data_IF_402461370225
#
_entry.id   IF_402461370225
#
_cell.length_a   1.000
_cell.length_b   1.000
_cell.length_c   1.000
_cell.angle_alpha   90.00
_cell.angle_beta   90.00
_cell.angle_gamma   90.00
#
_symmetry.space_group_name_H-M   'P 1'
#
loop_
_entity.id
_entity.type
_entity.pdbx_description
1 polymer ?
#
# COMPACT_ATOMS: atom_id res chain seq x y z
N UNK A 1 -16.10 -7.22 4.42
CA UNK A 1 -15.56 -5.91 3.81
C UNK A 1 -14.65 -6.46 2.82
N UNK A 2 -14.29 -5.46 1.59
CA UNK A 2 -13.65 -6.10 0.46
C UNK A 2 -12.49 -5.44 1.00
N UNK A 3 -11.41 -6.25 0.62
CA UNK A 3 -9.86 -6.08 0.61
C UNK A 3 -9.19 -4.88 -0.21
N UNK A 4 -8.79 -4.05 0.47
CA UNK A 4 -8.01 -3.09 -0.28
C UNK A 4 -6.98 -3.69 -1.08
N UNK A 5 -6.54 -2.79 -2.06
CA UNK A 5 -5.60 -3.21 -3.28
C UNK A 5 -4.91 -2.10 -3.75
N UNK A 6 -3.54 -1.53 -3.51
CA UNK A 6 -2.87 -0.14 -3.60
C UNK A 6 -2.29 -0.38 -4.88
N UNK A 7 -2.52 0.73 -5.78
CA UNK A 7 -1.85 1.31 -6.99
C UNK A 7 -0.61 2.74 -6.72
N UNK A 8 0.56 1.68 -7.30
CA UNK A 8 1.59 2.55 -7.15
C UNK A 8 2.24 3.05 -8.89
N UNK A 9 2.29 4.18 -8.60
CA UNK A 9 2.91 4.58 -9.83
C UNK A 9 4.10 5.59 -9.94
N UNK A 10 5.51 4.90 -10.72
CA UNK A 10 6.40 5.61 -10.43
C UNK A 10 6.24 6.73 -11.22
N UNK A 11 7.48 7.84 -10.55
CA UNK A 11 7.60 8.91 -11.67
C UNK A 11 8.82 8.53 -12.40
N UNK A 12 9.35 9.77 -12.76
CA UNK A 12 10.88 9.56 -13.99
C UNK A 12 11.97 9.00 -13.02
N UNK A 13 11.75 9.68 -11.79
CA UNK A 13 12.70 9.44 -10.71
C UNK A 13 12.57 7.89 -10.13
N UNK A 14 11.58 6.84 -10.51
CA UNK A 14 11.64 5.98 -9.69
C UNK A 14 10.47 5.61 -8.71
N UNK A 15 9.85 7.16 -8.20
CA UNK A 15 9.79 7.03 -6.83
C UNK A 15 8.37 6.99 -7.19
N UNK A 16 7.14 7.07 -5.63
CA UNK A 16 5.67 7.30 -5.48
C UNK A 16 5.78 7.47 -4.27
N UNK A 17 4.90 8.77 -4.08
CA UNK A 17 4.31 8.77 -2.80
C UNK A 17 2.85 9.15 -2.74
N UNK A 18 2.50 9.35 -1.12
CA UNK A 18 0.55 9.22 -1.66
C UNK A 18 0.28 8.77 0.26
N UNK A 19 -1.21 9.07 0.04
CA UNK A 19 -1.80 9.06 1.30
C UNK A 19 -2.74 8.26 1.14
N UNK A 20 -3.40 8.02 2.70
CA UNK A 20 -4.90 6.93 2.80
C UNK A 20 -5.55 8.11 3.66
N UNK A 21 -6.72 8.28 3.98
CA UNK A 21 -7.31 8.49 4.99
C UNK A 21 -8.40 7.65 4.79
N UNK A 22 -8.84 7.22 6.15
CA UNK A 22 -10.22 6.49 6.04
C UNK A 22 -10.89 6.58 6.86
N UNK A 23 -12.14 7.14 7.05
CA UNK A 23 -13.07 7.34 8.49
C UNK A 23 -14.53 6.76 8.47
N UNK A 24 -15.37 6.82 8.67
CA UNK A 24 -16.62 6.08 8.55
C UNK A 24 -17.95 6.70 7.49
N UNK A 25 -17.17 7.91 6.52
CA UNK A 25 -17.76 8.13 5.63
C UNK A 25 -19.44 9.03 6.01
N UNK A 26 -19.49 9.38 7.16
CA UNK A 26 -20.87 9.96 7.90
C UNK A 26 -20.83 10.89 8.91
N UNK A 27 -20.17 10.30 9.99
CA UNK A 27 -20.28 11.59 11.02
C UNK A 27 -19.67 12.50 10.84
N UNK A 28 -19.93 13.69 11.56
CA UNK A 28 -19.38 14.65 11.43
C UNK A 28 -18.59 15.24 12.39
N UNK A 29 -17.26 16.12 11.88
CA UNK A 29 -16.20 16.57 12.91
C UNK A 29 -15.20 15.04 13.15
N UNK A 30 -15.02 13.83 11.94
CA UNK A 30 -13.71 12.95 12.53
C UNK A 30 -12.92 13.40 12.64
N UNK A 31 -12.42 14.60 11.68
CA UNK A 31 -10.93 15.29 11.72
C UNK A 31 -10.69 15.69 13.86
N UNK A 32 -11.50 16.36 13.99
CA UNK A 32 -11.87 17.21 15.42
C UNK A 32 -11.42 16.11 16.77
N UNK A 33 -12.61 15.06 16.18
CA UNK A 33 -12.83 14.22 17.49
C UNK A 33 -11.64 13.26 17.25
N UNK A 34 -10.55 13.29 16.41
CA UNK A 34 -9.56 12.18 15.27
C UNK A 34 -10.44 10.93 15.33
N UNK A 35 -11.43 10.34 15.54
CA UNK A 35 -12.15 9.28 14.96
C UNK A 35 -11.69 8.54 13.14
N UNK A 36 -10.17 8.77 13.25
CA UNK A 36 -9.79 8.09 11.85
C UNK A 36 -8.51 7.59 11.57
N UNK A 37 -8.21 7.09 10.66
CA UNK A 37 -7.21 5.97 10.10
C UNK A 37 -6.14 7.52 8.99
N UNK A 38 -5.19 7.42 9.32
CA UNK A 38 -4.61 8.22 8.49
C UNK A 38 -2.71 7.67 8.40
N UNK A 39 -2.65 7.19 6.90
CA UNK A 39 -0.78 6.95 6.26
C UNK A 39 -0.94 7.64 5.04
N UNK A 40 0.74 7.19 5.55
CA UNK A 40 1.38 7.70 4.32
C UNK A 40 2.23 6.66 3.38
N UNK A 41 2.13 6.54 2.16
CA UNK A 41 3.42 5.67 1.68
C UNK A 41 3.97 6.10 0.49
N UNK A 42 4.83 5.17 0.67
CA UNK A 42 6.26 6.07 -0.33
C UNK A 42 7.33 4.64 -0.79
N UNK A 43 7.30 5.04 -2.16
CA UNK A 43 8.19 3.87 -2.98
C UNK A 43 9.16 4.48 -3.40
N UNK A 44 10.80 3.87 -3.38
CA UNK A 44 11.35 4.26 -3.88
C UNK A 44 12.40 3.11 -4.49
N UNK A 45 12.82 3.71 -5.57
CA UNK A 45 13.40 2.71 -6.74
C UNK A 45 14.90 2.44 -6.03
N UNK A 46 15.43 3.28 -5.72
CA UNK A 46 16.50 3.09 -5.13
C UNK A 46 16.80 1.70 -4.14
N UNK A 47 15.95 1.92 -2.86
CA UNK A 47 15.45 0.88 -1.97
C UNK A 47 15.03 0.03 -2.10
N UNK A 48 14.41 -0.01 -3.20
CA UNK A 48 13.41 -1.19 -4.09
C UNK A 48 12.41 -1.41 -2.92
N UNK A 49 11.35 -0.73 -1.85
CA UNK A 49 10.86 -1.00 -0.83
C UNK A 49 9.68 -0.28 -1.31
N UNK A 50 8.80 -0.22 -0.50
CA UNK A 50 7.23 0.17 -0.03
C UNK A 50 7.30 0.53 1.11
N UNK A 51 7.19 1.95 1.55
CA UNK A 51 7.29 2.15 3.06
C UNK A 51 5.80 2.68 3.52
N UNK A 52 5.04 2.08 4.65
CA UNK A 52 3.85 2.80 4.90
C UNK A 52 4.06 3.15 6.53
N UNK A 53 3.71 4.45 6.41
CA UNK A 53 3.69 4.99 7.45
C UNK A 53 2.47 5.62 8.24
N UNK A 54 1.90 5.24 9.30
CA UNK A 54 0.74 5.07 10.32
C UNK A 54 1.17 6.11 10.68
N UNK A 55 0.36 7.25 10.54
CA UNK A 55 0.09 8.33 11.75
C UNK A 55 -1.06 8.57 12.90
N UNK A 56 -2.06 7.99 12.02
CA UNK A 56 -3.09 7.82 12.99
C UNK A 56 -4.00 6.93 12.78
N UNK A 57 -4.25 5.82 14.03
CA UNK A 57 -5.17 4.65 13.92
C UNK A 57 -6.15 4.62 14.49
N UNK A 58 -7.16 5.52 14.85
CA UNK A 58 -7.64 6.05 15.92
C UNK A 58 -9.39 5.27 15.62
N UNK A 59 -9.37 4.34 14.12
CA UNK A 59 -10.93 4.14 13.71
C UNK A 59 -10.55 2.69 13.99
N UNK A 60 -11.19 2.20 14.83
CA UNK A 60 -11.18 0.35 15.61
C UNK A 60 -11.43 -0.38 14.46
N UNK A 61 -12.48 -0.27 13.21
CA UNK A 61 -12.17 -1.03 12.18
C UNK A 61 -11.36 -1.68 10.81
N UNK A 62 -10.35 -0.54 11.07
CA UNK A 62 -9.00 -0.69 10.43
C UNK A 62 -8.23 -1.69 10.79
N UNK A 63 -8.35 -1.99 11.47
CA UNK A 63 -7.78 -3.58 12.12
C UNK A 63 -8.52 -5.30 11.22
N UNK A 64 -9.38 -4.82 11.02
CA UNK A 64 -9.85 -5.80 9.80
C UNK A 64 -10.44 -5.86 8.77
N UNK A 65 -9.46 -4.45 8.27
CA UNK A 65 -8.85 -4.39 6.64
C UNK A 65 -7.89 -4.91 6.55
N UNK A 66 -7.80 -5.55 5.05
CA UNK A 66 -6.62 -6.15 4.61
C UNK A 66 -5.91 -6.00 3.41
N UNK A 67 -4.80 -5.18 3.31
CA UNK A 67 -3.98 -4.91 1.70
C UNK A 67 -3.89 -6.56 1.37
N UNK A 68 -4.61 -6.83 -0.10
CA UNK A 68 -4.55 -7.68 -0.73
C UNK A 68 -3.73 -7.53 -1.78
N UNK A 69 -3.61 -6.64 -2.63
CA UNK A 69 -2.73 -6.36 -3.58
C UNK A 69 -1.95 -5.55 -4.18
N UNK A 70 -0.64 -5.48 -4.51
CA UNK A 70 -0.24 -4.74 -4.57
C UNK A 70 0.13 -4.56 -6.49
N UNK A 71 -0.09 -3.59 -6.87
CA UNK A 71 -0.03 -3.13 -8.79
C UNK A 71 1.53 -1.89 -8.47
N UNK A 72 2.54 -2.38 -9.03
CA UNK A 72 3.17 -1.70 -9.82
C UNK A 72 3.75 -0.93 -11.05
N UNK A 73 3.69 0.27 -11.23
CA UNK A 73 3.72 0.85 -12.69
C UNK A 73 5.09 1.25 -12.49
N UNK A 74 5.53 1.40 -13.96
CA UNK A 74 6.91 1.98 -14.44
C UNK A 74 8.22 1.34 -14.18
N UNK A 75 8.38 -0.05 -13.68
CA UNK A 75 9.62 -0.69 -13.18
C UNK A 75 10.26 -0.70 -14.54
N UNK A 76 11.41 0.12 -14.56
CA UNK A 76 12.60 -0.24 -14.95
C UNK A 76 13.36 -1.45 -15.35
N UNK A 77 13.42 -2.10 -13.95
CA UNK A 77 13.76 -3.50 -13.67
C UNK A 77 12.35 -4.06 -13.31
N UNK A 78 11.92 -5.07 -13.85
CA UNK A 78 11.15 -5.99 -13.16
C UNK A 78 11.39 -7.07 -12.71
N UNK A 79 10.99 -7.54 -11.07
CA UNK A 79 11.71 -8.48 -10.19
C UNK A 79 11.10 -9.97 -10.68
N UNK A 80 11.93 -10.48 -10.38
CA UNK A 80 11.55 -12.21 -10.62
C UNK A 80 10.74 -12.95 -9.10
N UNK A 81 10.87 -12.34 -8.02
CA UNK A 81 10.44 -12.15 -6.37
C UNK A 81 10.25 -11.43 -5.86
N UNK A 82 9.23 -11.53 -5.03
CA UNK A 82 8.74 -10.21 -3.85
C UNK A 82 9.09 -10.76 -2.73
N UNK A 83 9.55 -10.19 -1.63
CA UNK A 83 9.03 -10.50 -0.54
C UNK A 83 8.08 -9.43 0.05
N UNK A 84 6.93 -10.27 1.13
CA UNK A 84 6.52 -9.55 1.99
C UNK A 84 6.36 -10.23 3.16
N UNK A 85 6.60 -9.23 4.21
CA UNK A 85 6.66 -9.48 5.73
C UNK A 85 7.34 -11.51 6.08
N UNK A 86 8.45 -11.25 4.79
CA UNK A 86 9.16 -12.37 5.10
C UNK A 86 9.04 -13.38 4.07
N UNK A 87 7.84 -13.43 3.51
CA UNK A 87 6.94 -14.96 2.18
C UNK A 87 8.05 -14.38 1.06
N UNK A 88 8.19 -15.21 0.26
CA UNK A 88 8.43 -14.82 -0.65
C UNK A 88 7.01 -15.54 -1.87
N UNK A 89 6.39 -14.31 -3.05
CA UNK A 89 5.40 -14.51 -3.55
C UNK A 89 6.09 -14.15 -5.29
N UNK A 90 4.82 -14.80 -5.90
CA UNK A 90 5.63 -14.72 -7.32
C UNK A 90 4.68 -13.21 -7.76
N UNK A 91 5.36 -12.56 -8.52
CA UNK A 91 4.36 -11.10 -8.75
C UNK A 91 4.06 -12.02 -10.30
N UNK A 92 2.70 -11.57 -10.94
CA UNK A 92 1.67 -11.28 -12.33
C UNK A 92 2.78 -10.70 -12.92
N UNK A 93 3.83 -10.89 -14.00
CA UNK A 93 4.63 -9.55 -14.83
C UNK A 93 4.30 -9.29 -16.08
N UNK A 94 3.77 -8.48 -16.46
CA UNK A 94 3.40 -7.80 -17.54
C UNK A 94 4.72 -6.54 -18.17
N UNK A 95 5.30 -7.26 -18.87
CA UNK A 95 6.84 -6.84 -19.42
C UNK A 95 6.64 -5.68 -20.01
N UNK A 96 5.48 -5.90 -21.25
CA UNK A 96 5.45 -4.09 -22.47
C UNK A 96 5.03 -3.19 -21.41
N UNK A 97 4.43 -3.25 -20.56
CA UNK A 97 3.47 -2.47 -19.65
C UNK A 97 4.28 -1.61 -18.57
N UNK A 98 5.67 -2.90 -18.29
CA UNK A 98 6.31 -2.35 -17.04
C UNK A 98 5.23 -2.34 -16.01
N UNK A 99 4.54 -3.39 -15.32
CA UNK A 99 3.54 -3.88 -14.69
C UNK A 99 4.43 -4.62 -13.95
N UNK A 100 4.16 -5.05 -12.73
CA UNK A 100 3.79 -6.06 -11.95
C UNK A 100 2.64 -6.31 -10.78
N UNK A 101 2.05 -7.14 -10.96
CA UNK A 101 0.81 -7.35 -9.71
C UNK A 101 1.05 -8.31 -8.92
N UNK A 102 1.42 -8.09 -7.50
CA UNK A 102 1.52 -9.21 -5.75
C UNK A 102 -0.15 -9.08 -5.78
N UNK A 103 -0.66 -10.26 -4.90
CA UNK A 103 -1.59 -10.59 -4.95
C UNK A 103 -1.50 -11.59 -3.20
N UNK A 104 -2.74 -11.95 -2.57
CA UNK A 104 -2.38 -12.78 -0.97
C UNK A 104 -1.85 -12.26 -0.45
N UNK A 105 -1.06 -10.76 -0.45
CA UNK A 105 -0.48 -10.37 0.67
C UNK A 105 -1.28 -10.68 1.84
N UNK A 106 -2.25 -10.24 2.23
CA UNK A 106 -2.72 -10.74 3.56
C UNK A 106 -2.37 -9.67 4.73
N UNK A 107 -1.55 -8.58 4.43
CA UNK A 107 -1.36 -7.58 5.16
C UNK A 107 -2.32 -6.74 6.00
N UNK A 108 -1.72 -6.52 7.45
CA UNK A 108 -3.08 -5.65 8.24
C UNK A 108 -2.74 -4.20 7.68
N UNK A 109 -3.74 -3.46 7.02
CA UNK A 109 -3.66 -1.96 6.57
C UNK A 109 -3.19 -1.43 7.40
N UNK A 110 -3.45 -1.60 8.59
CA UNK A 110 -3.30 -0.75 9.59
C UNK A 110 -2.12 -0.87 10.72
N UNK A 111 -0.90 -2.10 10.36
CA UNK A 111 0.28 -2.32 10.81
C UNK A 111 1.43 -1.71 10.35
N UNK A 112 1.48 -0.96 9.76
CA UNK A 112 2.55 0.03 8.82
C UNK A 112 3.63 -1.16 8.80
N UNK A 113 4.53 -0.56 8.29
CA UNK A 113 6.02 -1.38 7.99
C UNK A 113 6.68 -1.16 6.30
N UNK A 114 7.43 -1.50 5.98
CA UNK A 114 8.52 -1.80 4.92
C UNK A 114 8.52 -3.36 3.96
#
# INVERSE_FOLDING_TARGET
ENPFGLIIVLNSNGNAEGDLFYDDGESIDTIGSKTYFFATYKWSMNDRQLFINVIENNYGHMVNLTLNSLMIYGLDRIPITTNVDGNELLPLIQRRQQIIEIRELQDNISDGGG
#
